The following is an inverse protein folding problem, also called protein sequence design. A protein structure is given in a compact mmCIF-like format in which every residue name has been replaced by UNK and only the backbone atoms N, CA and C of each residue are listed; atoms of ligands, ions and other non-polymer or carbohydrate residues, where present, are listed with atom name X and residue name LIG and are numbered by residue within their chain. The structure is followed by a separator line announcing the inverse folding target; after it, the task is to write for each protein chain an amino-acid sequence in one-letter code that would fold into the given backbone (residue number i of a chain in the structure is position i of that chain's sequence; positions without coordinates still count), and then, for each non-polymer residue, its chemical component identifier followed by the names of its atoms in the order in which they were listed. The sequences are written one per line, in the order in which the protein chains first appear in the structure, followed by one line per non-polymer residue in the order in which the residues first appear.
data_IF_782492150089
#
_entry.id   IF_782492150089
#
_cell.length_a   1.000
_cell.length_b   1.000
_cell.length_c   1.000
_cell.angle_alpha   90.00
_cell.angle_beta   90.00
_cell.angle_gamma   90.00
#
_symmetry.space_group_name_H-M   'P 1'
#
loop_
_entity.id
_entity.type
_entity.pdbx_description
1 polymer ?
#
# COMPACT_ATOMS: atom_id res chain seq x y z
N UNK A 1 -8.27 5.64 -5.07
CA UNK A 1 -8.10 6.82 -3.53
C UNK A 1 -6.84 6.46 -3.00
N UNK A 2 -6.35 5.38 -2.83
CA UNK A 2 -4.80 5.27 -1.90
C UNK A 2 -3.88 6.61 -3.11
N UNK A 3 -3.95 5.95 -4.09
CA UNK A 3 -2.65 6.89 -5.13
C UNK A 3 -3.09 8.42 -5.18
N UNK A 4 -4.20 8.48 -5.46
CA UNK A 4 -4.45 10.23 -5.03
C UNK A 4 -4.55 10.59 -3.71
N UNK A 5 -4.68 10.17 -2.73
CA UNK A 5 -4.18 10.40 -1.33
C UNK A 5 -2.79 10.93 -1.11
N UNK A 6 -1.74 9.94 -1.70
CA UNK A 6 -0.24 10.13 -1.78
C UNK A 6 0.10 11.32 -2.53
N UNK A 7 -0.67 11.32 -4.08
CA UNK A 7 -0.37 12.66 -5.23
C UNK A 7 -0.71 14.10 -4.43
N UNK A 8 -2.23 13.80 -3.74
CA UNK A 8 -2.73 14.67 -2.62
C UNK A 8 -1.93 15.59 -1.63
N UNK A 9 -1.17 14.52 -1.34
CA UNK A 9 0.12 14.67 0.04
C UNK A 9 1.48 14.96 -0.39
N UNK A 10 1.77 15.24 -1.67
CA UNK A 10 3.14 14.97 -2.35
C UNK A 10 4.23 13.60 -1.83
N UNK A 11 3.13 12.49 -1.47
CA UNK A 11 4.27 11.28 -0.72
C UNK A 11 4.98 10.43 -1.88
N UNK A 12 6.04 10.10 -2.21
CA UNK A 12 6.67 9.32 -3.18
C UNK A 12 5.83 7.93 -2.40
N UNK A 13 5.35 7.04 -4.07
CA UNK A 13 5.27 5.91 -3.76
C UNK A 13 5.53 4.84 -5.15
N UNK A 14 5.49 4.04 -4.79
CA UNK A 14 5.98 2.85 -5.85
C UNK A 14 4.48 1.88 -6.27
N UNK A 15 4.05 1.94 -7.21
CA UNK A 15 3.02 0.90 -7.42
C UNK A 15 3.67 -0.06 -8.24
N UNK A 16 3.15 -1.19 -7.74
CA UNK A 16 3.53 -2.67 -8.08
C UNK A 16 1.93 -3.04 -8.19
N UNK A 17 1.84 -3.18 -9.80
CA UNK A 17 0.51 -4.01 -9.95
C UNK A 17 0.67 -5.26 -10.09
N UNK A 18 -0.20 -5.75 -8.73
CA UNK A 18 -0.19 -7.47 -8.42
C UNK A 18 -1.11 -8.42 -9.20
N UNK A 19 -1.75 -7.69 -10.00
CA UNK A 19 -2.94 -8.06 -11.41
C UNK A 19 -2.32 -8.04 -12.50
N UNK A 20 -1.25 -7.73 -12.87
CA UNK A 20 0.06 -8.15 -14.24
C UNK A 20 1.05 -8.32 -13.40
N UNK A 21 1.48 -8.39 -12.78
CA UNK A 21 3.22 -9.11 -11.58
C UNK A 21 2.48 -10.08 -10.71
N UNK A 22 2.75 -11.38 -11.21
CA UNK A 22 2.90 -12.67 -10.54
C UNK A 22 3.47 -12.53 -9.30
N UNK A 23 4.96 -12.33 -9.12
CA UNK A 23 5.57 -12.18 -8.30
C UNK A 23 5.09 -11.17 -7.02
N UNK A 24 5.01 -9.74 -7.48
CA UNK A 24 4.32 -8.95 -6.49
C UNK A 24 3.51 -9.37 -5.59
N UNK A 25 2.34 -9.90 -6.57
CA UNK A 25 0.95 -10.34 -5.96
C UNK A 25 1.67 -11.68 -4.66
N UNK A 26 2.17 -12.74 -5.38
CA UNK A 26 3.03 -13.83 -4.22
C UNK A 26 3.64 -12.98 -2.84
N UNK A 27 4.97 -12.59 -3.44
CA UNK A 27 5.05 -11.28 -2.22
C UNK A 27 4.25 -10.72 -1.02
N UNK A 28 3.22 -9.64 -1.96
CA UNK A 28 1.80 -9.30 -0.75
C UNK A 28 1.38 -10.60 -0.10
N UNK A 29 0.88 -11.27 -0.93
CA UNK A 29 0.34 -12.55 0.04
C UNK A 29 1.16 -13.30 0.75
N UNK A 30 2.23 -13.59 1.23
CA UNK A 30 3.00 -14.15 1.91
C UNK A 30 3.31 -13.02 3.31
N UNK A 31 3.56 -11.52 2.72
CA UNK A 31 3.61 -10.74 3.56
C UNK A 31 2.23 -10.19 4.39
N UNK A 32 1.13 -10.70 3.72
CA UNK A 32 0.19 -9.77 4.18
C UNK A 32 -0.88 -10.89 4.84
N UNK A 33 -0.87 -12.08 4.25
CA UNK A 33 -1.41 -13.09 4.53
C UNK A 33 -3.04 -12.85 3.82
N UNK A 34 -2.84 -12.02 2.85
CA UNK A 34 -4.21 -11.06 2.33
C UNK A 34 -3.63 -11.62 1.01
N UNK A 35 -5.49 -11.92 0.01
CA UNK A 35 -5.13 -11.71 -1.59
C UNK A 35 -6.19 -10.78 -1.90
N UNK A 36 -6.54 -9.71 -0.56
CA UNK A 36 -7.10 -8.16 -1.33
C UNK A 36 -6.49 -7.13 -1.39
N UNK A 37 -6.49 -6.51 -2.18
CA UNK A 37 -5.96 -4.73 -2.71
C UNK A 37 -6.84 -3.91 -2.22
N UNK A 38 -6.60 -2.93 -1.87
CA UNK A 38 -5.18 -1.86 -1.86
C UNK A 38 -4.56 -2.94 -0.80
N UNK A 39 -3.09 -2.64 -0.75
CA UNK A 39 -1.91 -3.04 0.45
C UNK A 39 -1.12 -2.09 0.22
N UNK A 40 -0.70 -1.51 1.13
CA UNK A 40 0.47 -0.61 1.42
C UNK A 40 1.09 -0.76 2.51
N UNK A 41 2.75 -0.46 2.20
CA UNK A 41 3.97 -0.77 2.38
C UNK A 41 4.50 0.29 2.91
N UNK A 42 4.86 0.60 4.09
CA UNK A 42 5.25 2.02 4.77
C UNK A 42 6.43 1.90 5.35
N UNK A 43 7.55 2.29 5.70
CA UNK A 43 9.03 1.60 6.60
C UNK A 43 9.15 0.64 7.42
N UNK A 44 8.50 -0.49 6.19
CA UNK A 44 7.81 -1.53 7.14
C UNK A 44 6.87 -2.23 7.63
N UNK A 45 5.79 -1.33 7.66
CA UNK A 45 4.67 -1.50 8.53
C UNK A 45 3.89 -1.69 6.76
N UNK A 46 2.80 -2.59 7.47
CA UNK A 46 1.85 -2.72 6.11
C UNK A 46 0.70 -2.30 6.43
N UNK A 47 0.01 -1.71 5.71
CA UNK A 47 -1.61 -2.01 5.83
C UNK A 47 -2.18 -2.14 4.81
N UNK A 48 -3.09 -2.72 5.25
CA UNK A 48 -4.02 -3.77 4.19
C UNK A 48 -5.64 -2.39 4.39
N UNK A 49 -5.91 -2.70 2.92
CA UNK A 49 -6.96 -1.71 2.73
C UNK A 49 -6.38 -0.42 2.86
N UNK A 50 -7.66 0.56 2.37
CA UNK A 50 -7.34 2.02 2.47
C UNK A 50 -7.62 2.51 3.80
N UNK A 51 -6.80 2.99 4.72
CA UNK A 51 -7.20 3.30 6.36
C UNK A 51 -6.39 5.08 5.93
N UNK A 52 -7.22 5.98 6.08
CA UNK A 52 -6.66 7.48 5.80
C UNK A 52 -6.03 7.56 7.14
N UNK A 53 -6.47 7.61 7.86
CA UNK A 53 -5.90 7.94 9.58
C UNK A 53 -4.49 7.25 10.11
N UNK A 54 -4.44 5.48 9.96
CA UNK A 54 -3.11 4.80 9.64
C UNK A 54 -2.47 5.91 8.76
N UNK A 55 -2.67 5.74 7.51
CA UNK A 55 -1.65 6.47 6.55
C UNK A 55 -1.21 7.96 6.82
N UNK A 56 -2.06 8.23 7.76
CA UNK A 56 -1.52 10.01 8.17
C UNK A 56 -0.55 9.70 9.20
N UNK A 57 -0.58 8.98 10.41
CA UNK A 57 -0.34 8.47 11.24
C UNK A 57 1.19 7.77 10.70
N UNK A 58 1.23 7.44 9.73
CA UNK A 58 2.51 6.51 9.57
C UNK A 58 3.38 7.46 8.30
N UNK A 59 2.61 8.26 7.47
CA UNK A 59 3.88 8.99 7.22
C UNK A 59 4.07 10.09 7.81
N UNK A 60 3.41 10.66 9.42
CA UNK A 60 3.70 11.82 9.97
C UNK A 60 2.82 13.38 9.36
N UNK A 61 1.92 12.99 8.82
CA UNK A 61 1.03 14.19 8.06
C UNK A 61 -0.05 14.74 8.27
#
# INVERSE_FOLDING_TARGET
MTKKFFDDNKVAYEDHDVASDAKSRDEMIQKTGQMGVPVIEIDGKIVIGFDQPKLKELLGI
#
